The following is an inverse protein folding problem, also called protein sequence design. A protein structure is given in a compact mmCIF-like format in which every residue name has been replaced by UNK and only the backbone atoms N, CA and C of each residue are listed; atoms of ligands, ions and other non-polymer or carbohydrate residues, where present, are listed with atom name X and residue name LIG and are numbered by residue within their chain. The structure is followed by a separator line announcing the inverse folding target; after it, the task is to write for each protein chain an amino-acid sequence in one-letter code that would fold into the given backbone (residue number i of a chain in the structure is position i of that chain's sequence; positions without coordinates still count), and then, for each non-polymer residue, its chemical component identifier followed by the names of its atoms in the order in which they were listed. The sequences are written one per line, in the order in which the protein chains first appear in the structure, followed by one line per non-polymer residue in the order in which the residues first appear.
data_IF_631347576234
#
_entry.id   IF_631347576234
#
_cell.length_a   1.000
_cell.length_b   1.000
_cell.length_c   1.000
_cell.angle_alpha   90.00
_cell.angle_beta   90.00
_cell.angle_gamma   90.00
#
_symmetry.space_group_name_H-M   'P 1'
#
loop_
_entity.id
_entity.type
_entity.pdbx_description
1 polymer ?
#
# COMPACT_ATOMS: atom_id res chain seq x y z
N UNK A 1 -2.76 0.36 -4.89
CA UNK A 1 -3.56 0.90 -3.97
C UNK A 1 -3.77 1.01 -2.71
N UNK A 2 -3.98 2.18 -2.14
CA UNK A 2 -3.85 1.85 -0.83
C UNK A 2 -4.85 2.47 -0.06
N UNK A 3 -5.78 1.57 0.87
CA UNK A 3 -6.93 1.51 1.93
C UNK A 3 -6.52 1.80 2.92
N UNK A 4 -7.30 2.67 4.44
CA UNK A 4 -6.63 2.38 5.22
C UNK A 4 -7.38 1.56 5.95
N UNK A 5 -7.04 0.29 6.82
CA UNK A 5 -7.57 -0.56 7.12
C UNK A 5 -8.87 -0.76 7.68
N UNK A 6 -9.20 1.24 9.00
CA UNK A 6 -10.68 0.94 9.02
C UNK A 6 -11.61 1.36 8.21
N UNK A 7 -11.34 2.04 6.90
CA UNK A 7 -12.12 2.23 6.32
C UNK A 7 -12.84 0.70 5.27
N UNK A 8 -11.81 -0.12 5.25
CA UNK A 8 -11.70 -1.39 4.28
C UNK A 8 -12.58 -1.99 5.78
N UNK A 9 -12.77 -2.31 6.73
CA UNK A 9 -13.64 -2.91 7.66
C UNK A 9 -15.15 -2.11 7.67
N UNK A 10 -15.14 -0.73 7.56
CA UNK A 10 -16.35 -0.44 7.46
C UNK A 10 -17.30 -0.83 5.94
N UNK A 11 -16.52 -0.33 4.97
CA UNK A 11 -17.13 -0.85 4.03
C UNK A 11 -17.43 -2.44 3.97
N UNK A 12 -16.88 -3.45 4.24
CA UNK A 12 -17.63 -4.76 4.81
C UNK A 12 -18.55 -4.75 5.45
N UNK A 13 -18.72 -3.76 6.80
CA UNK A 13 -19.82 -4.10 7.35
C UNK A 13 -21.07 -3.05 6.73
N UNK A 14 -20.77 -2.05 6.16
CA UNK A 14 -22.01 -1.38 5.47
C UNK A 14 -22.45 -2.35 4.17
N UNK A 15 -21.72 -2.89 3.68
CA UNK A 15 -21.89 -3.91 2.69
C UNK A 15 -22.54 -5.47 3.03
N UNK A 16 -22.30 -5.88 4.10
CA UNK A 16 -22.82 -6.73 4.49
C UNK A 16 -24.23 -7.18 5.51
N UNK A 17 -24.37 -5.91 5.88
CA UNK A 17 -25.58 -5.11 7.13
C UNK A 17 -27.28 -5.39 6.03
N UNK A 18 -26.57 -4.78 4.26
CA UNK A 18 -27.71 -4.39 3.05
C UNK A 18 -28.46 -5.94 3.20
N UNK A 19 -29.87 -5.40 2.86
CA UNK A 19 -30.58 -6.79 2.53
C UNK A 19 -30.26 -7.50 1.19
N UNK A 20 -29.65 -8.53 1.28
CA UNK A 20 -28.96 -9.16 0.34
C UNK A 20 -29.99 -10.05 -0.47
N UNK A 21 -31.40 -10.27 -0.29
CA UNK A 21 -32.23 -10.43 -0.94
C UNK A 21 -32.87 -9.88 -2.29
N UNK A 22 -32.19 -8.88 -2.97
CA UNK A 22 -32.33 -8.24 -4.35
C UNK A 22 -30.40 -8.11 -4.89
N UNK A 23 -29.75 -8.47 -4.36
CA UNK A 23 -28.05 -8.20 -4.83
C UNK A 23 -27.42 -8.91 -4.75
N UNK A 24 -27.13 -9.84 -5.61
CA UNK A 24 -25.75 -10.59 -5.65
C UNK A 24 -24.81 -10.00 -6.83
N UNK A 25 -24.29 -9.24 -5.81
CA UNK A 25 -22.94 -8.43 -6.83
C UNK A 25 -21.65 -8.41 -6.09
N UNK A 26 -21.01 -8.52 -6.78
CA UNK A 26 -19.41 -8.48 -6.46
C UNK A 26 -19.13 -6.91 -6.09
N UNK A 27 -18.47 -7.02 -4.75
CA UNK A 27 -17.67 -5.61 -4.48
C UNK A 27 -16.47 -5.48 -4.15
N UNK A 28 -15.92 -4.50 -5.06
CA UNK A 28 -14.12 -4.26 -4.92
C UNK A 28 -14.53 -3.23 -3.93
N UNK A 29 -13.46 -3.42 -2.49
CA UNK A 29 -13.19 -2.71 -1.39
C UNK A 29 -11.70 -2.31 -1.70
N UNK A 30 -11.68 -1.14 -2.11
CA UNK A 30 -10.21 -0.65 -2.94
C UNK A 30 -10.64 0.83 -2.84
N UNK A 31 -9.32 1.54 -2.67
CA UNK A 31 -9.48 3.11 -2.55
C UNK A 31 -10.02 3.58 -3.93
N UNK A 32 -10.98 4.43 -4.21
CA UNK A 32 -10.87 5.09 -5.49
C UNK A 32 -10.29 5.92 -6.07
N UNK A 33 -9.11 6.60 -5.24
CA UNK A 33 -8.81 7.40 -5.32
C UNK A 33 -6.76 6.92 -5.94
N UNK A 34 -6.77 7.19 -6.78
CA UNK A 34 -5.23 6.91 -7.49
C UNK A 34 -4.21 7.85 -6.37
N UNK A 35 -3.35 7.30 -6.33
CA UNK A 35 -1.61 7.61 -5.91
C UNK A 35 -0.55 8.11 -6.89
N UNK A 36 0.37 7.91 -6.60
CA UNK A 36 1.50 8.12 -6.58
C UNK A 36 2.25 7.75 -6.45
N UNK A 37 3.72 7.12 -6.46
CA UNK A 37 4.39 6.89 -5.50
C UNK A 37 5.56 8.10 -5.22
N UNK A 38 5.63 9.14 -5.30
CA UNK A 38 6.04 10.23 -5.01
C UNK A 38 5.43 10.75 -3.64
N UNK A 39 4.02 10.42 -3.15
CA UNK A 39 3.48 10.90 -2.08
C UNK A 39 4.05 10.05 -0.84
N UNK A 40 4.74 8.99 -1.39
CA UNK A 40 5.23 7.95 -0.18
C UNK A 40 6.75 8.40 0.04
N UNK A 41 7.35 9.00 -1.12
CA UNK A 41 8.81 9.20 -1.50
C UNK A 41 9.12 10.72 -0.35
N UNK A 42 8.24 11.32 -0.94
CA UNK A 42 8.50 12.99 0.20
C UNK A 42 7.70 13.06 1.19
N UNK A 43 7.19 11.91 1.57
CA UNK A 43 6.75 11.83 3.24
C UNK A 43 7.76 11.20 3.90
N UNK A 44 8.78 10.30 3.44
CA UNK A 44 10.09 9.96 4.01
C UNK A 44 10.81 11.02 3.88
N UNK A 45 11.37 11.63 3.31
CA UNK A 45 12.17 12.90 2.71
C UNK A 45 11.72 13.65 3.90
N UNK A 46 10.59 14.02 3.92
CA UNK A 46 10.21 15.27 4.94
C UNK A 46 10.31 14.80 6.93
N UNK A 47 10.18 13.46 6.67
CA UNK A 47 10.30 12.32 8.10
C UNK A 47 11.71 12.95 8.80
N UNK A 48 12.62 12.97 7.50
CA UNK A 48 13.87 12.88 8.06
C UNK A 48 14.87 11.51 7.34
N UNK A 49 14.11 10.06 6.80
CA UNK A 49 14.56 9.16 6.23
C UNK A 49 15.16 9.85 4.62
N UNK A 50 16.90 9.12 4.71
CA UNK A 50 17.38 9.28 3.71
C UNK A 50 17.44 8.20 3.30
N UNK A 51 17.71 8.39 1.94
CA UNK A 51 17.58 7.28 0.56
C UNK A 51 17.91 7.58 -0.76
N UNK A 52 18.20 7.04 -1.45
CA UNK A 52 18.26 7.09 -3.18
C UNK A 52 17.17 6.34 -3.87
N UNK A 53 16.39 7.14 -5.06
CA UNK A 53 15.37 6.41 -5.89
C UNK A 53 16.54 5.73 -6.98
N UNK A 54 16.26 4.76 -6.83
CA UNK A 54 16.60 3.42 -7.90
C UNK A 54 16.29 3.05 -8.73
N UNK A 55 16.11 2.98 -9.78
CA UNK A 55 15.60 2.16 -11.40
C UNK A 55 15.26 0.46 -10.44
N UNK A 56 14.24 -0.08 -10.42
CA UNK A 56 13.76 -1.61 -9.97
C UNK A 56 14.89 -2.67 -9.91
N UNK A 57 15.27 -2.58 -11.36
CA UNK A 57 16.20 -3.63 -11.83
C UNK A 57 17.57 -3.09 -11.09
N UNK A 58 18.09 -2.28 -10.77
CA UNK A 58 18.86 -1.88 -9.74
C UNK A 58 19.23 -2.19 -8.45
N UNK A 59 17.73 -1.78 -8.11
CA UNK A 59 17.33 -2.05 -6.56
C UNK A 59 17.50 -3.28 -6.82
N UNK A 60 16.98 -4.63 -7.24
CA UNK A 60 16.93 -5.98 -7.34
C UNK A 60 18.06 -6.37 -7.41
N UNK A 61 19.11 -5.58 -8.54
CA UNK A 61 20.88 -6.73 -9.00
C UNK A 61 21.54 -6.34 -7.09
N UNK A 62 21.51 -4.83 -6.74
CA UNK A 62 22.44 -4.52 -5.74
C UNK A 62 21.88 -5.58 -4.30
N UNK A 63 20.46 -5.91 -4.33
CA UNK A 63 19.94 -6.86 -2.97
C UNK A 63 20.48 -7.76 -2.88
N UNK A 64 20.60 -8.65 -4.32
CA UNK A 64 21.27 -9.96 -5.18
C UNK A 64 22.78 -10.10 -5.18
N UNK A 65 23.73 -9.10 -5.32
CA UNK A 65 24.81 -8.77 -5.40
C UNK A 65 25.70 -8.29 -4.23
N UNK A 66 24.91 -7.63 -3.25
CA UNK A 66 26.22 -6.76 -2.39
C UNK A 66 26.01 -7.66 -1.17
N UNK A 67 27.34 -8.11 -0.82
CA UNK A 67 27.15 -8.96 0.23
C UNK A 67 26.92 -8.43 1.94
N UNK A 68 26.92 -7.33 1.85
CA UNK A 68 26.25 -6.28 2.99
C UNK A 68 24.96 -6.36 2.83
N UNK A 69 24.34 -6.23 1.95
CA UNK A 69 22.48 -6.16 1.82
C UNK A 69 21.72 -7.66 1.65
N UNK A 70 23.12 -8.95 1.68
CA UNK A 70 22.53 -10.06 1.60
C UNK A 70 22.61 -10.59 3.06
N UNK A 71 23.07 -10.07 3.87
CA UNK A 71 23.29 -10.03 5.75
C UNK A 71 22.13 -9.80 6.16
N UNK A 72 20.71 -11.02 6.20
CA UNK A 72 19.87 -10.96 7.31
C UNK A 72 19.92 -10.57 8.11
N UNK A 73 21.06 -10.40 9.29
CA UNK A 73 21.30 -9.67 10.77
C UNK A 73 21.05 -8.28 10.40
N UNK A 74 21.81 -7.78 9.27
CA UNK A 74 22.36 -6.13 8.62
C UNK A 74 20.88 -5.88 7.97
N UNK A 75 20.85 -6.48 7.16
CA UNK A 75 19.31 -6.21 6.30
C UNK A 75 18.15 -7.55 6.42
N UNK A 76 16.95 -7.21 7.01
CA UNK A 76 15.83 -7.78 6.72
C UNK A 76 15.25 -7.94 5.64
N UNK A 77 15.42 -7.01 4.52
CA UNK A 77 15.42 -7.61 3.06
C UNK A 77 15.94 -8.60 2.40
N UNK A 78 17.08 -9.07 2.41
CA UNK A 78 17.64 -10.52 2.42
C UNK A 78 16.53 -11.35 2.11
N UNK A 79 15.91 -11.50 3.37
CA UNK A 79 14.56 -12.99 3.52
C UNK A 79 14.15 -12.35 2.21
N UNK A 80 13.34 -11.48 1.60
CA UNK A 80 12.52 -11.10 0.47
C UNK A 80 13.01 -11.04 -0.93
N UNK A 81 14.17 -11.44 -1.11
CA UNK A 81 14.51 -11.29 -2.51
C UNK A 81 14.15 -12.30 -3.44
N UNK A 82 13.92 -13.10 -3.36
CA UNK A 82 12.99 -14.28 -4.22
C UNK A 82 11.52 -13.48 -4.22
N UNK A 83 10.82 -12.99 -3.39
CA UNK A 83 9.86 -12.39 -3.77
C UNK A 83 9.44 -10.99 -4.57
N UNK A 84 10.82 -10.02 -4.64
CA UNK A 84 11.05 -9.52 -5.47
C UNK A 84 10.83 -9.47 -6.54
N UNK A 85 12.00 -10.80 -7.09
CA UNK A 85 11.98 -11.42 -8.23
C UNK A 85 10.85 -12.00 -9.15
N UNK A 86 10.01 -12.07 -8.56
CA UNK A 86 8.42 -12.46 -8.87
C UNK A 86 7.13 -11.75 -8.82
N UNK A 87 7.28 -10.23 -8.15
CA UNK A 87 6.38 -9.12 -7.95
C UNK A 87 6.60 -8.16 -8.97
N UNK A 88 8.00 -7.84 -9.11
CA UNK A 88 8.04 -6.34 -10.06
C UNK A 88 8.44 -6.74 -11.63
N UNK A 89 8.57 -8.08 -11.68
CA UNK A 89 8.83 -8.44 -12.94
C UNK A 89 7.05 -8.86 -13.83
N UNK A 90 6.17 -9.06 -13.03
CA UNK A 90 4.68 -9.36 -13.19
C UNK A 90 4.17 -8.29 -13.88
N UNK A 91 4.62 -7.06 -13.10
CA UNK A 91 4.30 -5.91 -14.12
C UNK A 91 3.03 -5.16 -14.30
N UNK A 92 2.10 -5.27 -13.32
CA UNK A 92 0.68 -4.81 -13.40
C UNK A 92 -0.44 -4.44 -12.03
N UNK A 93 -0.50 -3.38 -11.81
CA UNK A 93 -1.26 -3.18 -10.91
C UNK A 93 -2.69 -3.21 -11.69
N UNK A 94 -3.61 -4.07 -10.66
CA UNK A 94 -5.16 -4.06 -10.98
C UNK A 94 -6.11 -2.69 -11.13
N UNK A 95 -6.20 -2.15 -11.75
CA UNK A 95 -6.93 -0.79 -11.48
C UNK A 95 -8.96 -1.94 -11.62
N UNK A 96 -8.92 -1.99 -10.14
CA UNK A 96 -10.58 -2.13 -10.20
C UNK A 96 -11.57 -1.26 -10.13
N UNK A 97 -12.52 -0.82 -10.81
CA UNK A 97 -13.77 -0.37 -10.89
C UNK A 97 -14.70 -0.13 -9.34
N UNK A 98 -15.26 0.75 -8.89
CA UNK A 98 -15.59 1.14 -7.72
C UNK A 98 -17.15 1.80 -7.78
N UNK A 99 -17.38 2.08 -8.54
CA UNK A 99 -18.51 2.93 -9.01
C UNK A 99 -19.83 2.66 -8.42
N UNK A 100 -20.07 0.78 -8.55
CA UNK A 100 -20.50 0.12 -7.29
C UNK A 100 -20.91 0.09 -6.46
N UNK A 101 -19.49 -0.47 -5.49
CA UNK A 101 -19.59 0.04 -4.06
C UNK A 101 -19.80 1.19 -3.82
N UNK A 102 -19.67 2.18 -4.09
CA UNK A 102 -19.51 3.86 -3.80
C UNK A 102 -20.85 3.80 -3.02
N UNK A 103 -21.53 3.35 -4.48
CA UNK A 103 -23.63 3.35 -3.94
C UNK A 103 -23.79 2.55 -2.41
N UNK A 104 -23.41 1.63 -1.96
CA UNK A 104 -23.78 0.82 -0.65
C UNK A 104 -22.71 1.17 0.16
N UNK A 105 -21.62 1.54 -0.22
CA UNK A 105 -20.27 2.28 1.16
C UNK A 105 -19.95 3.75 1.27
N UNK A 106 -20.69 4.45 2.13
CA UNK A 106 -20.44 5.47 2.52
C UNK A 106 -18.80 5.44 2.53
N UNK A 107 -18.47 4.46 3.40
CA UNK A 107 -17.04 4.66 3.35
C UNK A 107 -16.08 4.41 2.12
N UNK A 108 -15.92 3.79 1.21
CA UNK A 108 -15.36 3.98 0.03
C UNK A 108 -15.94 4.86 -0.64
N UNK A 109 -17.02 5.61 -0.68
CA UNK A 109 -17.08 6.91 -1.30
C UNK A 109 -16.45 7.88 -0.76
N UNK A 110 -16.20 8.00 1.12
CA UNK A 110 -15.57 9.12 1.28
C UNK A 110 -14.02 8.75 1.75
N UNK A 111 -13.59 7.22 0.99
CA UNK A 111 -12.55 7.22 1.31
C UNK A 111 -10.99 8.16 1.21
N UNK A 112 -10.17 8.56 2.29
CA UNK A 112 -9.25 9.75 2.20
C UNK A 112 -8.43 9.10 0.99
N UNK A 113 -8.00 9.66 -0.26
CA UNK A 113 -6.64 9.72 -0.62
C UNK A 113 -5.59 9.99 -0.19
N UNK A 114 -4.73 8.70 0.09
CA UNK A 114 -3.02 8.56 0.48
C UNK A 114 -2.59 10.33 0.16
N UNK A 115 -2.24 11.12 1.25
CA UNK A 115 -1.88 12.22 0.96
C UNK A 115 -0.28 12.18 2.20
N UNK A 116 0.57 13.49 1.91
CA UNK A 116 1.33 12.92 2.99
C UNK A 116 1.41 13.49 3.88
N UNK A 117 0.19 13.49 4.46
CA UNK A 117 -0.37 13.86 6.33
C UNK A 117 -1.08 12.62 6.64
N UNK A 118 -1.67 11.82 5.78
CA UNK A 118 -1.99 10.41 6.11
C UNK A 118 -0.75 9.71 6.23
N UNK A 119 -0.11 9.46 5.68
CA UNK A 119 1.54 9.21 5.54
C UNK A 119 2.55 9.22 6.86
N UNK A 120 2.28 10.86 7.06
CA UNK A 120 3.04 10.82 8.24
C UNK A 120 2.62 10.26 9.39
N UNK A 121 1.23 9.57 9.45
CA UNK A 121 0.78 9.16 10.63
C UNK A 121 1.06 7.66 10.86
N UNK A 122 1.52 7.13 9.48
CA UNK A 122 1.78 6.14 9.77
C UNK A 122 3.35 5.64 9.87
N UNK A 123 4.11 7.10 9.96
CA UNK A 123 5.66 7.23 9.91
C UNK A 123 6.15 6.79 11.37
N UNK A 124 4.70 8.47 11.63
CA UNK A 124 4.95 8.63 13.58
C UNK A 124 4.75 7.56 14.47
N UNK A 125 3.73 6.53 13.57
CA UNK A 125 3.11 5.14 14.25
C UNK A 125 4.18 4.36 14.44
N UNK A 126 5.08 3.97 13.54
CA UNK A 126 5.80 2.94 13.18
C UNK A 126 7.15 3.54 13.84
N UNK A 127 7.66 4.81 13.79
CA UNK A 127 8.71 5.02 14.60
C UNK A 127 8.50 4.80 16.10
N UNK A 128 6.94 5.49 16.52
CA UNK A 128 7.06 5.12 18.27
C UNK A 128 6.66 3.39 18.14
N UNK A 129 6.81 2.96 17.50
CA UNK A 129 6.66 1.01 17.73
C UNK A 129 8.55 0.11 17.10
N UNK A 130 9.48 1.11 17.16
CA UNK A 130 10.84 1.39 16.59
C UNK A 130 10.88 -0.03 15.44
N UNK A 131 9.40 0.14 14.09
CA UNK A 131 9.80 -0.36 12.96
C UNK A 131 10.92 0.44 12.90
N UNK A 132 11.43 1.56 12.53
CA UNK A 132 11.58 2.38 11.67
C UNK A 132 12.47 3.71 12.97
#
# INVERSE_FOLDING_TARGET
TWIPANTAANAIAEIGSQDQTSRNGIAHIINPLEYTWKIIYNALESYGIEFEVVPVQEFIYQLKTNPEFQNVDVNPLATLTDFFDNIFLSGHGVTLETELTKKFSPSITNCPALESNLMMKYLKFWNSQKFI
#
